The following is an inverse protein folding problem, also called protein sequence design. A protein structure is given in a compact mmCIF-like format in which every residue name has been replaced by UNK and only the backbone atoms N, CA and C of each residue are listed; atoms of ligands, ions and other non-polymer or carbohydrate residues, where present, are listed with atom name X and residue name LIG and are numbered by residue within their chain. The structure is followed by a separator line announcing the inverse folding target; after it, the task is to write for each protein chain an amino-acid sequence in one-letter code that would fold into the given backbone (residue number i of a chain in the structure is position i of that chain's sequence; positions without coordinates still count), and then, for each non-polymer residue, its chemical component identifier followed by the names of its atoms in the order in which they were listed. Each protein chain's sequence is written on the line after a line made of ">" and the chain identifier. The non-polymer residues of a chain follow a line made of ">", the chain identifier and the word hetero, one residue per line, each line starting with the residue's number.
data_IF_059871431221
#
_entry.id   IF_059871431221
#
_cell.length_a   1.000
_cell.length_b   1.000
_cell.length_c   1.000
_cell.angle_alpha   90.00
_cell.angle_beta   90.00
_cell.angle_gamma   90.00
#
_symmetry.space_group_name_H-M   'P 1'
#
loop_
_entity.id
_entity.type
_entity.pdbx_description
1 polymer ?
#
# COMPACT_ATOMS: atom_id res chain seq x y z
N UNK A 1 -4.74 10.41 6.21
CA UNK A 1 -3.29 10.18 5.74
C UNK A 1 -3.21 9.93 4.58
N UNK A 2 -2.20 10.91 3.93
CA UNK A 2 -1.73 10.45 2.68
C UNK A 2 -1.00 9.40 2.06
N UNK A 3 -1.27 7.92 1.35
CA UNK A 3 -0.53 6.62 1.74
C UNK A 3 -0.41 6.55 -0.09
N UNK A 4 0.48 6.58 -0.57
CA UNK A 4 1.00 5.83 -2.09
C UNK A 4 0.85 4.58 -2.21
N UNK A 5 0.05 4.48 -3.59
CA UNK A 5 -0.19 2.95 -4.08
C UNK A 5 1.15 2.93 -5.31
N UNK A 6 0.98 1.86 -5.56
CA UNK A 6 1.83 1.24 -6.72
C UNK A 6 1.80 -0.48 -6.83
N UNK A 7 1.30 -0.66 -8.22
CA UNK A 7 1.32 -2.39 -8.70
C UNK A 7 2.45 -2.75 -8.74
N UNK A 8 3.00 -3.49 -8.29
CA UNK A 8 4.12 -4.52 -9.25
C UNK A 8 4.09 -5.27 -9.58
N UNK A 9 4.65 -6.50 -10.95
CA UNK A 9 4.90 -7.37 -11.15
C UNK A 9 4.04 -7.85 -12.12
N UNK A 10 4.19 -8.23 -13.55
CA UNK A 10 3.56 -8.31 -14.57
C UNK A 10 4.22 -9.98 -15.36
N UNK A 11 3.28 -10.85 -15.43
CA UNK A 11 2.13 -11.06 -16.52
C UNK A 11 1.21 -12.27 -16.12
N UNK A 12 0.64 -12.16 -14.84
CA UNK A 12 -0.05 -13.52 -14.61
C UNK A 12 -0.28 -13.51 -13.06
N UNK A 13 -1.13 -12.09 -12.73
CA UNK A 13 -1.51 -11.69 -11.18
C UNK A 13 -2.74 -12.99 -10.56
N UNK A 14 -2.46 -13.68 -9.53
CA UNK A 14 -3.37 -14.60 -8.92
C UNK A 14 -4.72 -14.22 -8.51
N UNK A 15 -4.72 -12.58 -8.55
CA UNK A 15 -6.19 -12.07 -8.36
C UNK A 15 -6.13 -10.81 -8.75
N UNK A 16 -7.26 -10.29 -8.81
CA UNK A 16 -7.47 -8.97 -9.60
C UNK A 16 -7.01 -7.74 -8.64
N UNK A 17 -6.12 -7.45 -8.27
CA UNK A 17 -5.36 -6.52 -7.62
C UNK A 17 -6.11 -5.07 -7.75
N UNK A 18 -6.65 -4.57 -9.11
CA UNK A 18 -7.59 -3.26 -9.50
C UNK A 18 -9.24 -3.48 -8.23
N UNK A 19 -9.77 -4.35 -8.38
CA UNK A 19 -10.62 -4.77 -7.74
C UNK A 19 -10.85 -4.58 -6.48
N UNK A 20 -9.66 -5.15 -5.79
CA UNK A 20 -9.17 -5.68 -4.13
C UNK A 20 -8.94 -4.14 -4.06
N UNK A 21 -8.18 -3.06 -5.08
CA UNK A 21 -7.58 -1.66 -4.42
C UNK A 21 -8.88 -1.14 -4.00
N UNK A 22 -9.78 -1.28 -4.99
CA UNK A 22 -11.35 -1.00 -4.83
C UNK A 22 -11.78 -0.77 -3.58
N UNK A 23 -11.68 -2.16 -3.34
CA UNK A 23 -12.42 -2.77 -2.25
C UNK A 23 -11.80 -1.85 -0.98
N UNK A 24 -10.18 -1.71 -0.70
CA UNK A 24 -9.92 -1.35 0.08
C UNK A 24 -10.08 0.28 -0.10
N UNK A 25 -9.71 1.11 -0.88
CA UNK A 25 -10.29 2.53 -0.79
C UNK A 25 -11.88 2.93 -0.13
N UNK A 26 -13.11 1.75 -0.80
CA UNK A 26 -14.01 2.07 -0.33
C UNK A 26 -13.76 1.60 1.37
N UNK A 27 -13.37 0.84 2.25
CA UNK A 27 -13.16 0.51 3.04
C UNK A 27 -12.33 1.83 3.95
N UNK A 28 -10.98 2.59 2.98
CA UNK A 28 -10.64 3.59 3.76
C UNK A 28 -11.47 4.95 4.05
N UNK A 29 -13.18 4.83 3.46
CA UNK A 29 -13.81 5.75 3.58
C UNK A 29 -13.75 7.66 3.96
N UNK A 30 -12.48 7.58 2.92
CA UNK A 30 -12.18 8.99 2.92
C UNK A 30 -10.65 9.32 4.47
N UNK A 31 -10.35 8.27 4.98
CA UNK A 31 -9.26 8.50 5.55
C UNK A 31 -7.96 8.54 5.59
N UNK A 32 -7.84 7.44 4.17
CA UNK A 32 -6.64 7.85 3.52
C UNK A 32 -7.04 8.28 1.77
N UNK A 33 -5.80 9.48 1.58
CA UNK A 33 -5.75 9.87 0.75
C UNK A 33 -4.57 9.37 0.03
N UNK A 34 -5.11 8.96 -1.25
CA UNK A 34 -4.58 7.52 -2.33
C UNK A 34 -3.36 8.53 -3.01
N UNK A 35 -1.80 8.24 -3.39
CA UNK A 35 -1.23 9.09 -4.47
C UNK A 35 0.05 8.12 -4.74
N UNK A 36 0.36 8.64 -5.67
CA UNK A 36 1.74 7.50 -6.43
C UNK A 36 2.82 7.93 -5.48
N UNK A 37 4.04 6.54 -5.52
CA UNK A 37 5.35 6.91 -5.12
C UNK A 37 5.72 8.08 -5.46
N UNK A 38 6.25 8.73 -6.63
CA UNK A 38 6.07 9.74 -7.33
C UNK A 38 5.92 10.90 -6.54
N UNK A 39 5.01 10.94 -6.00
CA UNK A 39 4.77 12.44 -5.16
C UNK A 39 5.54 12.54 -4.27
N UNK A 40 6.12 11.58 -3.48
CA UNK A 40 7.28 12.05 -2.47
C UNK A 40 6.72 11.87 -1.04
N UNK A 41 5.47 13.31 -0.68
CA UNK A 41 4.59 13.32 0.35
C UNK A 41 3.46 12.20 0.76
N UNK A 42 4.40 11.57 1.07
CA UNK A 42 3.36 9.89 1.84
C UNK A 42 4.10 9.94 2.98
N UNK A 43 2.87 9.26 3.84
CA UNK A 43 3.38 8.68 5.30
C UNK A 43 3.45 6.97 5.47
N UNK A 44 3.04 6.51 4.29
CA UNK A 44 2.93 4.78 4.23
C UNK A 44 2.63 4.56 2.52
N UNK A 45 3.34 3.70 2.49
CA UNK A 45 3.15 2.94 0.93
C UNK A 45 2.24 1.52 1.13
N UNK A 46 1.70 1.18 0.01
CA UNK A 46 0.70 0.03 -0.62
C UNK A 46 0.87 -0.39 -1.92
N UNK A 47 1.95 -1.24 -1.64
CA UNK A 47 2.34 -1.89 -3.06
C UNK A 47 1.80 -3.69 -3.48
N UNK A 48 0.96 -3.40 -4.19
CA UNK A 48 0.34 -4.40 -4.41
C UNK A 48 0.82 -5.51 -5.50
N UNK A 49 1.40 -6.44 -5.29
CA UNK A 49 2.19 -7.39 -5.56
C UNK A 49 1.59 -8.34 -6.72
N UNK A 50 1.60 -8.90 -8.06
CA UNK A 50 1.11 -9.13 -9.04
C UNK A 50 2.24 -10.80 -9.33
N UNK A 51 3.42 -10.05 -8.90
CA UNK A 51 4.30 -11.80 -8.69
C UNK A 51 4.98 -12.22 -8.04
N UNK A 52 5.40 -12.87 -7.01
CA UNK A 52 6.16 -13.49 -6.24
C UNK A 52 7.90 -13.09 -5.71
N UNK A 53 8.51 -12.94 -6.73
CA UNK A 53 9.84 -13.24 -7.62
C UNK A 53 10.37 -11.89 -7.94
N UNK A 54 9.75 -10.60 -8.44
CA UNK A 54 10.29 -9.89 -9.14
C UNK A 54 10.02 -7.97 -8.29
N UNK A 55 9.55 -8.09 -6.88
CA UNK A 55 9.27 -6.80 -6.25
C UNK A 55 11.17 -5.99 -6.31
N UNK A 56 11.37 -5.61 -6.77
CA UNK A 56 12.61 -4.45 -6.78
C UNK A 56 12.19 -3.66 -5.41
N UNK A 57 12.38 -4.45 -4.19
CA UNK A 57 12.32 -3.57 -3.04
C UNK A 57 13.32 -2.27 -2.90
N UNK A 58 14.03 -2.85 -3.63
CA UNK A 58 15.67 -1.68 -3.78
C UNK A 58 15.25 -0.33 -4.47
N UNK A 59 13.90 -0.46 -5.42
CA UNK A 59 13.48 0.92 -6.05
C UNK A 59 12.39 1.50 -5.17
N UNK A 60 12.05 1.35 -3.56
CA UNK A 60 11.66 1.49 -2.50
C UNK A 60 11.99 3.21 -2.10
N UNK A 61 11.48 4.21 -2.18
CA UNK A 61 12.01 4.58 -1.13
C UNK A 61 12.37 4.76 0.48
N UNK A 62 13.56 4.60 0.98
CA UNK A 62 14.03 4.21 2.31
C UNK A 62 13.47 5.24 3.36
N UNK A 63 12.37 4.76 3.76
CA UNK A 63 11.62 5.82 5.08
C UNK A 63 10.30 5.54 5.62
N UNK A 64 9.18 5.52 4.21
CA UNK A 64 7.65 5.69 4.44
C UNK A 64 7.75 3.76 4.77
N UNK A 65 6.80 3.46 6.20
CA UNK A 65 6.27 2.25 6.12
C UNK A 65 5.72 1.48 4.88
N UNK A 66 6.37 0.32 4.56
CA UNK A 66 5.60 0.04 3.16
C UNK A 66 4.62 -1.57 3.62
N UNK A 67 3.40 -1.19 3.25
CA UNK A 67 3.03 -2.47 3.26
C UNK A 67 2.98 -3.27 1.84
N UNK A 68 3.36 -4.80 1.77
CA UNK A 68 3.13 -5.15 0.82
C UNK A 68 2.14 -6.35 0.88
N UNK A 69 1.11 -6.36 -0.14
CA UNK A 69 -0.20 -7.32 -0.47
C UNK A 69 0.37 -8.23 -1.82
N UNK A 70 0.59 -9.38 -1.25
CA UNK A 70 0.81 -10.94 -2.83
C UNK A 70 -0.27 -11.75 -2.90
N UNK A 71 -1.76 -11.15 -2.02
CA UNK A 71 -2.86 -11.77 -2.18
C UNK A 71 -4.00 -11.29 -1.51
N UNK A 72 -5.26 -11.48 -1.97
CA UNK A 72 -6.74 -10.69 -1.65
C UNK A 72 -7.12 -11.12 0.11
N UNK A 73 -5.99 -12.16 0.57
CA UNK A 73 -6.50 -12.60 1.60
C UNK A 73 -6.71 -11.89 3.00
N UNK A 74 -6.13 -10.70 2.88
CA UNK A 74 -6.56 -10.21 3.98
C UNK A 74 -7.99 -8.93 3.85
N UNK A 75 -8.53 -8.89 4.82
CA UNK A 75 -9.66 -7.99 4.62
C UNK A 75 -9.10 -6.62 4.42
N UNK A 76 -10.15 -6.05 3.57
CA UNK A 76 -10.28 -4.55 3.32
C UNK A 76 -9.94 -3.47 4.03
N UNK A 77 -10.47 -3.52 5.24
CA UNK A 77 -10.87 -3.14 6.73
C UNK A 77 -9.43 -3.06 7.21
N UNK A 78 -9.17 -4.52 7.52
CA UNK A 78 -7.43 -4.66 8.37
C UNK A 78 -6.31 -4.00 7.38
N UNK A 79 -6.04 -4.05 5.85
CA UNK A 79 -5.37 -2.94 4.79
C UNK A 79 -5.61 -1.66 5.76
N UNK A 80 -6.67 -1.31 6.03
CA UNK A 80 -6.81 0.05 6.22
C UNK A 80 -6.53 0.49 7.40
N UNK A 81 -6.36 -0.73 8.55
CA UNK A 81 -6.26 -0.30 10.20
C UNK A 81 -4.66 -0.59 10.01
N UNK A 82 -3.87 -1.09 9.41
CA UNK A 82 -2.45 -1.25 9.05
C UNK A 82 -1.63 -0.34 8.70
N UNK A 83 -2.32 0.16 7.38
CA UNK A 83 -2.00 1.37 7.13
C UNK A 83 -2.11 3.24 8.04
N UNK A 84 -3.55 2.72 8.84
CA UNK A 84 -3.06 3.90 9.93
C UNK A 84 -2.62 3.89 10.92
N UNK A 85 -2.24 2.57 11.28
CA UNK A 85 -0.58 1.79 12.43
C UNK A 85 -0.06 2.54 11.80
N UNK A 86 0.77 2.21 11.05
CA UNK A 86 1.72 2.86 10.32
C UNK A 86 1.89 4.39 10.16
N UNK A 87 1.23 4.57 9.54
CA UNK A 87 1.13 6.30 9.33
C UNK A 87 1.12 6.88 10.66
N UNK A 88 1.05 6.53 11.91
CA UNK A 88 0.77 7.33 13.22
C UNK A 88 2.24 6.96 13.73
N UNK A 89 3.25 5.93 13.78
CA UNK A 89 4.50 5.28 14.28
C UNK A 89 5.51 6.45 13.75
N UNK A 90 5.29 7.36 12.99
CA UNK A 90 6.28 8.22 12.04
C UNK A 90 6.72 9.22 13.25
N UNK A 91 6.04 9.70 14.14
CA UNK A 91 5.92 10.81 15.23
C UNK A 91 6.14 10.56 15.88
N UNK A 92 7.94 9.92 16.55
CA UNK A 92 8.27 10.15 17.99
C UNK A 92 9.38 11.59 18.18
N UNK A 93 8.60 13.11 18.19
CA UNK A 93 9.26 14.65 18.76
C UNK A 93 10.38 14.02 19.58
N UNK A 94 11.30 14.52 19.40
CA UNK A 94 12.50 14.78 20.34
C UNK A 94 12.74 16.04 19.73
#
# INVERSE_FOLDING_TARGET
>A
MKVALKYCGGCDPAYDRVAYFQRIARAAGGRIAWTTLEAGDYRAALILCGCLTACPAEELPLGPEVLFLKDERLPPAEVVARLLEKGKTTWTGS
#
